data_IF_149816365861
#
_entry.id   IF_149816365861
#
_cell.length_a   1.000
_cell.length_b   1.000
_cell.length_c   1.000
_cell.angle_alpha   90.00
_cell.angle_beta   90.00
_cell.angle_gamma   90.00
#
_symmetry.space_group_name_H-M   'P 1'
#
loop_
_entity.id
_entity.type
_entity.pdbx_description
1 polymer ?
#
# COMPACT_ATOMS: atom_id res chain seq x y z
N UNK A 1 -12.98 -6.18 27.64
CA UNK A 1 -11.72 -5.25 27.53
C UNK A 1 -10.90 -5.58 26.38
N UNK A 2 -10.68 -5.15 25.25
CA UNK A 2 -10.31 -4.83 24.40
C UNK A 2 -9.22 -4.83 24.08
N UNK A 3 -7.64 -4.50 24.59
CA UNK A 3 -6.80 -3.91 24.13
C UNK A 3 -6.35 -3.55 22.57
N UNK A 4 -7.12 -2.83 22.02
CA UNK A 4 -7.10 -2.05 20.85
C UNK A 4 -5.70 -1.52 20.98
N UNK A 5 -4.53 -1.85 19.60
CA UNK A 5 -3.44 -1.08 20.04
C UNK A 5 -3.65 0.00 19.11
N UNK A 6 -3.18 1.38 20.18
CA UNK A 6 -3.44 2.59 19.82
C UNK A 6 -2.43 3.02 18.72
N UNK A 7 -2.81 2.63 17.38
CA UNK A 7 -1.93 3.28 16.16
C UNK A 7 -2.37 4.58 16.42
N UNK A 8 -1.21 5.37 16.83
CA UNK A 8 -1.40 6.59 16.79
C UNK A 8 -0.66 7.28 15.67
N UNK A 9 -2.64 7.75 14.27
CA UNK A 9 -2.28 7.92 13.26
C UNK A 9 -1.42 9.14 12.93
N UNK A 10 -1.28 9.82 14.39
CA UNK A 10 -0.88 11.33 14.18
C UNK A 10 0.30 12.25 13.27
N UNK A 11 1.41 11.31 13.42
CA UNK A 11 2.72 11.96 13.20
C UNK A 11 3.96 10.96 11.88
N UNK A 12 3.03 10.57 10.88
CA UNK A 12 3.86 9.88 9.86
C UNK A 12 3.71 10.03 8.50
N UNK A 13 2.99 11.44 7.75
CA UNK A 13 2.77 11.56 7.00
C UNK A 13 4.14 12.11 5.78
N UNK A 14 5.11 12.16 6.47
CA UNK A 14 5.93 12.84 6.15
C UNK A 14 7.06 11.89 5.17
N UNK A 15 6.48 10.57 4.95
CA UNK A 15 6.70 9.86 3.69
C UNK A 15 7.11 10.38 2.65
N UNK A 16 7.52 10.60 1.76
CA UNK A 16 7.33 11.05 0.23
C UNK A 16 6.69 10.07 -0.46
N UNK A 17 4.94 10.24 -0.78
CA UNK A 17 4.49 9.28 -1.93
C UNK A 17 4.90 9.44 -3.20
N UNK A 18 4.86 8.45 -3.94
CA UNK A 18 5.54 8.44 -5.46
C UNK A 18 3.77 7.81 -5.93
N UNK A 19 3.43 8.80 -6.93
CA UNK A 19 1.83 8.11 -7.74
C UNK A 19 2.69 7.06 -8.49
N UNK A 20 1.35 6.01 -9.04
CA UNK A 20 1.41 4.91 -9.23
C UNK A 20 0.51 4.66 -10.02
N UNK A 21 0.16 4.13 -10.98
CA UNK A 21 -0.82 2.52 -11.71
C UNK A 21 -0.70 1.41 -11.52
N UNK A 22 -1.23 0.69 -9.97
CA UNK A 22 -0.20 -0.77 -10.23
C UNK A 22 -1.42 -1.70 -9.56
N UNK A 23 -2.12 -2.08 -10.15
CA UNK A 23 -2.62 -3.46 -9.92
C UNK A 23 -2.34 -4.47 -9.35
N UNK A 24 -2.29 -5.48 -7.96
CA UNK A 24 -2.36 -6.60 -7.18
C UNK A 24 -3.15 -6.98 -7.02
N UNK A 25 -3.16 -8.42 -6.88
CA UNK A 25 -3.87 -9.05 -6.23
C UNK A 25 -2.95 -9.96 -4.93
N UNK A 26 -4.29 -9.11 -3.55
CA UNK A 26 -3.96 -9.68 -2.22
C UNK A 26 -4.47 -10.71 -1.61
N UNK A 27 -3.91 -11.90 -0.40
CA UNK A 27 -4.51 -12.50 -0.08
C UNK A 27 -5.20 -11.67 1.38
N UNK A 28 -6.43 -11.83 1.59
CA UNK A 28 -6.91 -12.00 2.65
C UNK A 28 -7.42 -13.28 3.23
N UNK A 29 -7.12 -13.60 4.67
CA UNK A 29 -7.09 -14.51 5.33
C UNK A 29 -8.64 -15.10 5.47
N UNK A 30 -9.53 -14.02 5.26
CA UNK A 30 -11.20 -15.00 5.45
C UNK A 30 -11.49 -14.46 3.95
N UNK A 31 -11.37 -13.53 3.65
CA UNK A 31 -11.61 -13.18 2.03
C UNK A 31 -11.64 -13.91 0.74
N UNK A 32 -10.14 -14.20 1.09
CA UNK A 32 -9.42 -14.92 -0.19
C UNK A 32 -8.45 -13.86 -0.90
N UNK A 33 -8.62 -13.64 -2.13
CA UNK A 33 -7.83 -12.73 -3.12
C UNK A 33 -8.94 -11.56 -3.21
N UNK A 34 -8.21 -10.70 -2.48
CA UNK A 34 -8.54 -9.54 -2.85
C UNK A 34 -8.05 -8.59 -3.81
N UNK A 35 -8.54 -7.93 -4.80
CA UNK A 35 -8.18 -6.82 -6.22
C UNK A 35 -7.56 -5.70 -5.06
N UNK A 36 -6.78 -5.10 -5.50
CA UNK A 36 -6.17 -4.05 -4.62
C UNK A 36 -5.58 -2.99 -6.23
N UNK A 37 -6.24 -1.98 -6.24
CA UNK A 37 -5.64 -1.04 -7.25
C UNK A 37 -4.66 0.07 -6.61
N UNK A 38 -2.89 -0.14 -6.56
CA UNK A 38 -2.66 1.03 -6.34
C UNK A 38 -2.78 1.82 -6.70
N UNK A 39 -2.58 3.48 -5.79
CA UNK A 39 -2.24 4.72 -6.72
C UNK A 39 -1.12 5.75 -6.49
N UNK A 40 -0.70 5.36 -5.39
CA UNK A 40 0.76 5.81 -4.52
C UNK A 40 0.90 5.00 -3.76
N UNK A 41 2.59 4.99 -3.43
CA UNK A 41 3.26 4.38 -2.39
C UNK A 41 4.29 5.38 -2.08
N UNK A 42 5.02 4.83 -0.80
CA UNK A 42 5.93 5.10 0.22
C UNK A 42 6.45 3.75 0.52
N UNK A 43 7.50 4.00 1.39
CA UNK A 43 8.29 3.20 2.31
C UNK A 43 7.90 2.59 3.13
N UNK A 44 6.75 3.18 3.70
CA UNK A 44 5.77 2.96 4.98
C UNK A 44 4.77 2.34 4.66
N UNK A 45 4.28 2.26 3.24
CA UNK A 45 2.72 2.20 3.03
C UNK A 45 2.41 2.37 1.45
N UNK A 46 1.18 2.15 1.18
CA UNK A 46 0.53 2.68 -0.09
C UNK A 46 -1.04 3.22 0.40
N UNK A 47 -1.59 3.65 -0.58
CA UNK A 47 -3.22 3.96 -0.90
C UNK A 47 -3.69 3.14 -2.15
N UNK A 48 -4.45 2.57 -1.75
CA UNK A 48 -5.87 2.34 -2.82
C UNK A 48 -6.69 2.78 -3.11
N UNK A 49 -7.23 2.36 -4.50
CA UNK A 49 -8.81 3.17 -4.54
C UNK A 49 -9.69 1.80 -4.96
N UNK A 50 -10.86 1.78 -4.54
CA UNK A 50 -11.87 0.93 -4.95
C UNK A 50 -12.61 0.65 -3.88
N UNK A 51 -13.65 0.42 -3.91
CA UNK A 51 -14.71 -0.57 -2.63
C UNK A 51 -14.02 -1.76 -2.36
N UNK A 52 -13.25 -1.78 -1.16
CA UNK A 52 -12.85 -3.04 -0.24
C UNK A 52 -13.58 -3.24 0.62
N UNK A 53 -14.18 -4.29 0.44
CA UNK A 53 -14.72 -5.33 2.01
C UNK A 53 -13.71 -5.36 3.10
N UNK A 54 -12.91 -4.34 3.40
CA UNK A 54 -12.13 -4.51 4.50
C UNK A 54 -12.30 -3.52 5.51
N UNK A 55 -11.83 -4.01 6.86
CA UNK A 55 -12.17 -3.45 8.07
C UNK A 55 -10.54 -2.64 8.42
N UNK A 56 -10.85 -1.64 9.45
CA UNK A 56 -9.43 -0.84 9.94
C UNK A 56 -9.03 -1.96 10.90
N UNK A 57 -7.95 -2.30 10.71
CA UNK A 57 -6.45 -3.20 11.57
C UNK A 57 -6.68 -4.75 10.99
N UNK A 58 -7.55 -4.66 9.37
CA UNK A 58 -7.11 -6.13 8.87
C UNK A 58 -5.85 -6.21 7.83
N UNK A 59 -5.22 -7.15 7.74
CA UNK A 59 -4.06 -7.68 7.07
C UNK A 59 -4.21 -7.95 5.69
N UNK A 60 -3.49 -7.68 4.70
CA UNK A 60 -3.31 -7.92 3.28
C UNK A 60 -2.42 -8.88 2.86
N UNK A 61 -1.85 -10.04 2.94
CA UNK A 61 -0.43 -10.27 1.57
C UNK A 61 -0.21 -9.49 0.76
N UNK A 62 0.12 -8.92 0.11
CA UNK A 62 0.43 -8.39 -1.26
C UNK A 62 1.93 -8.89 -1.70
N UNK A 63 2.28 -9.20 -3.33
CA UNK A 63 3.41 -9.15 -3.71
C UNK A 63 3.86 -8.20 -4.52
N UNK A 64 4.62 -7.57 -4.16
CA UNK A 64 5.40 -6.04 -5.03
C UNK A 64 6.44 -6.73 -5.70
N UNK A 65 6.90 -5.95 -6.42
CA UNK A 65 8.43 -5.92 -7.69
C UNK A 65 9.15 -5.54 -6.60
N UNK A 66 10.44 -6.65 -6.75
CA UNK A 66 11.83 -6.41 -5.76
C UNK A 66 11.59 -6.70 -4.00
N UNK A 67 10.42 -6.46 -3.82
CA UNK A 67 9.89 -6.70 -2.46
C UNK A 67 9.57 -7.89 -2.26
N UNK A 68 9.05 -8.79 -2.75
CA UNK A 68 8.28 -10.25 -2.68
C UNK A 68 7.22 -10.04 -2.28
N UNK A 69 6.57 -11.12 -1.25
CA UNK A 69 5.50 -10.87 -0.24
C UNK A 69 5.80 -9.82 0.50
N UNK A 70 4.21 -8.94 1.21
CA UNK A 70 5.07 -7.71 2.21
C UNK A 70 3.18 -8.19 2.71
N UNK A 71 3.59 -7.67 3.94
CA UNK A 71 2.31 -7.45 5.17
C UNK A 71 1.71 -6.01 4.91
N UNK A 72 0.16 -5.62 4.75
CA UNK A 72 -0.29 -4.34 4.24
C UNK A 72 -1.54 -4.39 5.69
N UNK A 73 -1.42 -3.74 6.39
CA UNK A 73 -2.67 -3.45 7.83
C UNK A 73 -3.48 -2.26 7.12
N UNK A 74 -4.96 -2.30 6.90
CA UNK A 74 -5.36 -1.12 6.59
C UNK A 74 -6.04 -0.64 7.36
N UNK A 75 -4.84 0.94 7.55
CA UNK A 75 -5.32 2.35 8.65
C UNK A 75 -6.41 3.06 8.37
N UNK A 76 -6.83 3.47 7.58
CA UNK A 76 -8.29 3.83 7.42
C UNK A 76 -8.63 3.48 5.84
N UNK A 77 -9.88 3.58 5.67
CA UNK A 77 -10.82 3.62 4.69
C UNK A 77 -11.91 4.76 4.66
N UNK A 78 -11.74 5.33 3.43
CA UNK A 78 -13.10 6.91 3.15
C UNK A 78 -13.29 7.03 1.70
N UNK A 79 -14.45 7.20 1.50
CA UNK A 79 -15.04 7.39 0.41
C UNK A 79 -14.31 6.90 -1.02
N UNK A 80 -14.35 5.20 -0.74
CA UNK A 80 -13.37 4.58 -1.98
C UNK A 80 -12.05 4.50 -2.14
N UNK A 81 -11.12 4.91 -0.77
CA UNK A 81 -10.08 4.71 -0.76
C UNK A 81 -9.48 4.08 0.19
N UNK A 82 -8.31 3.34 0.29
CA UNK A 82 -8.41 2.86 1.66
C UNK A 82 -6.41 2.88 1.66
N UNK A 83 -5.85 3.22 2.99
CA UNK A 83 -4.45 4.04 3.15
C UNK A 83 -4.29 2.43 3.87
N UNK A 84 -2.67 1.80 3.58
CA UNK A 84 -2.56 0.60 3.98
C UNK A 84 -1.19 0.93 4.78
N UNK A 85 -0.68 0.11 5.74
CA UNK A 85 0.86 0.57 6.24
C UNK A 85 1.28 -1.20 6.45
N UNK A 86 2.57 -1.26 5.63
CA UNK A 86 3.35 -2.15 6.13
C UNK A 86 3.52 -2.29 7.02
N UNK A 87 4.08 -3.68 7.60
CA UNK A 87 4.65 -4.30 8.85
C UNK A 87 5.95 -4.12 8.73
N UNK A 88 6.80 -3.24 7.77
CA UNK A 88 8.01 -3.36 7.80
C UNK A 88 8.18 -2.22 7.09
N UNK A 89 9.17 -0.93 7.18
CA UNK A 89 9.34 -0.36 6.51
C UNK A 89 10.37 -0.55 5.30
N UNK A 90 10.02 -0.42 4.31
CA UNK A 90 11.17 -0.54 2.54
C UNK A 90 12.67 -0.33 2.65
N UNK A 91 13.54 -0.36 2.62
CA UNK A 91 14.78 0.46 2.49
C UNK A 91 14.95 1.10 1.67
N UNK A 92 15.69 2.35 1.49
CA UNK A 92 15.45 3.03 0.03
C UNK A 92 15.94 2.42 -1.18
N UNK A 93 16.63 1.93 -0.68
CA UNK A 93 17.35 1.16 -1.97
C UNK A 93 16.58 0.34 -2.90
N UNK A 94 15.37 -0.48 -2.30
CA UNK A 94 14.54 -1.36 -2.37
C UNK A 94 13.60 -0.58 -2.82
N UNK A 95 13.57 0.20 -2.37
CA UNK A 95 12.36 1.25 -2.52
C UNK A 95 12.34 2.00 -4.14
N UNK A 96 13.43 2.40 -4.28
CA UNK A 96 13.65 3.09 -5.48
C UNK A 96 13.81 2.40 -6.28
N UNK A 97 14.20 1.24 -6.40
CA UNK A 97 14.12 -0.32 -7.72
C UNK A 97 12.13 -0.61 -7.31
N UNK A 98 11.58 -0.62 -6.48
CA UNK A 98 10.15 -0.96 -6.55
C UNK A 98 9.76 0.25 -7.54
N UNK A 99 10.04 1.34 -7.04
CA UNK A 99 8.98 2.70 -7.77
C UNK A 99 9.67 2.87 -8.93
N UNK A 100 11.04 2.45 -9.83
CA UNK A 100 11.08 2.09 -10.79
C UNK A 100 10.34 0.62 -11.85
N UNK A 101 10.40 -0.15 -10.57
CA UNK A 101 9.32 -1.59 -11.45
C UNK A 101 7.96 -1.39 -11.66
N UNK A 102 7.46 -0.35 -10.81
CA UNK A 102 5.95 0.05 -10.70
C UNK A 102 5.04 1.56 -11.39
N UNK A 103 6.37 2.32 -11.87
CA UNK A 103 5.77 3.65 -12.60
C UNK A 103 5.02 2.95 -13.49
N UNK A 104 4.11 3.66 -14.18
CA UNK A 104 3.73 3.61 -15.54
C UNK A 104 4.90 3.93 -16.91
N UNK A 105 4.76 3.33 -17.61
CA UNK A 105 5.67 3.67 -18.64
C UNK A 105 6.41 4.17 -19.08
N UNK A 106 7.55 4.50 -18.91
CA UNK A 106 8.41 5.62 -19.51
C UNK A 106 7.89 7.06 -20.24
N UNK A 107 7.43 6.07 -21.69
CA UNK A 107 6.59 6.83 -22.63
C UNK A 107 5.74 7.87 -22.84
N UNK A 108 4.90 7.31 -21.17
CA UNK A 108 3.57 8.34 -20.36
C UNK A 108 4.13 8.99 -19.59
N UNK A 109 5.84 9.46 -19.72
CA UNK A 109 5.84 10.56 -18.73
C UNK A 109 5.85 11.85 -19.41
N UNK A 110 5.36 13.42 -18.78
CA UNK A 110 4.51 14.20 -19.21
C UNK A 110 6.16 14.97 -19.61
N UNK A 111 6.34 15.30 -20.64
CA UNK A 111 8.02 15.97 -21.26
C UNK A 111 8.04 16.64 -20.04
N UNK A 112 9.33 17.09 -19.30
CA UNK A 112 10.23 17.91 -18.31
C UNK A 112 10.20 19.38 -19.28
#
# INVERSE_FOLDING_TARGET
>A
MSAGAQLSVTDKRRAARHPVDHSVIGEHRQLGDVHLHIVNVSAQGFMADGELELERGERVVIRLPVIGRIEAHLIWSHEGRAGFQFERIIRVDEFLKLVDAIQPNPRLRPRR
#
